data_IF_643764831790
#
_entry.id   IF_643764831790
#
_cell.length_a   1.000
_cell.length_b   1.000
_cell.length_c   1.000
_cell.angle_alpha   90.00
_cell.angle_beta   90.00
_cell.angle_gamma   90.00
#
_symmetry.space_group_name_H-M   'P 1'
#
loop_
_entity.id
_entity.type
_entity.pdbx_description
1 polymer ?
#
# COMPACT_ATOMS: atom_id res chain seq x y z
N UNK A 1 10.01 -4.14 11.95
CA UNK A 1 9.79 -5.71 12.09
C UNK A 1 9.93 -6.35 10.73
N UNK A 2 10.44 -7.30 10.57
CA UNK A 2 10.39 -8.35 9.31
C UNK A 2 10.33 -9.59 10.13
N UNK A 3 9.40 -9.91 10.03
CA UNK A 3 8.89 -11.05 10.70
C UNK A 3 9.05 -12.12 8.88
N UNK A 4 8.33 -11.69 8.24
CA UNK A 4 8.31 -12.42 7.04
C UNK A 4 9.25 -11.56 6.02
N UNK A 5 9.45 -12.37 5.25
CA UNK A 5 10.42 -11.90 3.73
C UNK A 5 9.18 -10.97 3.04
N UNK A 6 10.16 -9.86 2.35
CA UNK A 6 9.12 -8.46 1.57
C UNK A 6 8.99 -8.96 0.51
N UNK A 7 9.58 -10.48 -0.11
CA UNK A 7 9.71 -10.96 -1.28
C UNK A 7 8.14 -10.81 -1.63
N UNK A 8 7.42 -10.90 -2.53
CA UNK A 8 6.72 -11.95 -3.10
C UNK A 8 6.73 -13.11 -2.93
N UNK A 9 5.65 -13.59 -2.76
CA UNK A 9 5.31 -14.90 -2.13
C UNK A 9 4.52 -15.72 -4.14
N UNK A 10 5.37 -16.33 -5.01
CA UNK A 10 5.57 -16.48 -6.14
C UNK A 10 4.78 -17.56 -5.92
N UNK A 11 3.45 -18.03 -5.69
CA UNK A 11 2.75 -19.68 -6.19
C UNK A 11 2.18 -19.96 -7.66
N UNK A 12 2.84 -21.09 -7.85
CA UNK A 12 2.50 -21.10 -9.34
C UNK A 12 1.02 -21.34 -9.64
N UNK A 13 0.29 -20.82 -10.61
CA UNK A 13 -0.94 -20.47 -10.91
C UNK A 13 -1.46 -19.67 -9.98
N UNK A 14 -1.32 -19.17 -9.49
CA UNK A 14 -2.00 -18.07 -8.28
C UNK A 14 -3.18 -16.89 -9.08
N UNK A 15 -3.35 -16.96 -10.24
CA UNK A 15 -4.92 -16.44 -10.73
C UNK A 15 -5.52 -17.33 -10.94
N UNK A 16 -5.18 -18.69 -11.34
CA UNK A 16 -6.16 -20.20 -11.18
C UNK A 16 -6.70 -20.56 -10.14
N UNK A 17 -5.85 -20.11 -8.99
CA UNK A 17 -6.09 -20.59 -7.63
C UNK A 17 -7.42 -19.82 -6.67
N UNK A 18 -6.61 -18.21 -7.75
CA UNK A 18 -7.52 -17.18 -6.72
C UNK A 18 -9.10 -16.79 -7.85
N UNK A 19 -9.05 -17.63 -8.96
CA UNK A 19 -10.58 -17.62 -9.75
C UNK A 19 -11.09 -18.76 -9.29
N UNK A 20 -10.77 -19.98 -8.65
CA UNK A 20 -11.52 -20.98 -7.98
C UNK A 20 -11.57 -20.90 -6.78
N UNK A 21 -11.23 -20.18 -5.94
CA UNK A 21 -11.64 -19.59 -4.89
C UNK A 21 -12.96 -18.63 -4.91
N UNK A 22 -12.62 -17.99 -5.97
CA UNK A 22 -13.82 -17.12 -6.27
C UNK A 22 -15.26 -17.95 -6.24
N UNK A 23 -14.80 -18.94 -7.65
CA UNK A 23 -15.94 -19.87 -8.11
C UNK A 23 -16.78 -20.47 -7.01
N UNK A 24 -15.94 -21.40 -6.13
CA UNK A 24 -15.99 -22.01 -5.16
C UNK A 24 -16.81 -21.25 -3.68
N UNK A 25 -16.73 -20.20 -3.69
CA UNK A 25 -17.25 -19.38 -2.70
C UNK A 25 -18.68 -18.72 -3.39
N UNK A 26 -18.54 -18.48 -4.54
CA UNK A 26 -20.07 -18.25 -5.12
C UNK A 26 -20.84 -19.03 -4.63
N UNK A 27 -20.42 -20.83 -5.72
CA UNK A 27 -20.89 -21.75 -5.36
C UNK A 27 -21.85 -22.42 -4.10
N UNK A 28 -20.69 -21.82 -3.26
CA UNK A 28 -21.27 -22.33 -1.57
C UNK A 28 -22.53 -20.91 -1.17
N UNK A 29 -22.55 -19.82 -1.77
CA UNK A 29 -23.79 -18.75 -1.55
C UNK A 29 -24.94 -19.23 -1.99
N UNK A 30 -24.45 -20.06 -3.35
CA UNK A 30 -26.08 -20.21 -4.02
C UNK A 30 -26.76 -21.89 -2.65
N UNK A 31 -25.65 -22.13 -2.87
CA UNK A 31 -26.38 -23.35 -1.72
C UNK A 31 -26.83 -23.03 -0.57
N UNK A 32 -25.97 -22.34 0.38
CA UNK A 32 -26.69 -21.63 1.69
C UNK A 32 -27.95 -21.32 1.29
N UNK A 33 -27.98 -20.22 0.41
CA UNK A 33 -29.69 -19.72 -0.01
C UNK A 33 -30.42 -20.52 -0.40
N UNK A 34 -30.32 -21.73 -0.92
CA UNK A 34 -31.21 -22.87 -1.50
C UNK A 34 -31.33 -23.65 -0.46
N UNK A 35 -30.66 -23.99 0.42
CA UNK A 35 -30.84 -24.79 1.12
C UNK A 35 -31.45 -25.00 2.61
N UNK A 36 -32.66 -25.45 3.12
CA UNK A 36 -33.45 -25.25 3.75
C UNK A 36 -33.14 -25.92 4.89
N UNK A 37 -31.91 -26.42 5.11
CA UNK A 37 -31.02 -27.37 5.92
C UNK A 37 -30.17 -26.81 6.85
N UNK A 38 -30.52 -26.00 8.44
CA UNK A 38 -29.67 -25.39 9.09
C UNK A 38 -28.54 -25.94 8.95
N UNK A 39 -27.88 -27.69 9.34
CA UNK A 39 -26.88 -28.15 8.80
C UNK A 39 -25.95 -27.50 7.80
N UNK A 40 -26.45 -27.56 6.76
CA UNK A 40 -25.66 -27.43 5.60
C UNK A 40 -25.26 -26.33 5.37
N UNK A 41 -26.17 -25.28 5.86
CA UNK A 41 -26.18 -23.77 5.99
C UNK A 41 -24.88 -23.18 6.72
N UNK A 42 -24.84 -23.66 7.98
CA UNK A 42 -23.73 -23.40 8.92
C UNK A 42 -22.71 -24.23 8.53
N UNK A 43 -23.05 -25.29 7.97
CA UNK A 43 -20.79 -26.09 7.11
C UNK A 43 -21.12 -25.20 6.00
N UNK A 44 -21.65 -24.64 5.31
CA UNK A 44 -21.38 -24.01 3.94
C UNK A 44 -20.85 -22.57 4.41
N UNK A 45 -20.94 -22.28 5.49
CA UNK A 45 -20.58 -20.47 5.82
C UNK A 45 -19.51 -20.96 6.59
N UNK A 46 -19.00 -22.10 7.40
CA UNK A 46 -17.56 -22.24 7.84
C UNK A 46 -16.63 -22.60 6.79
N UNK A 47 -16.91 -23.50 5.90
CA UNK A 47 -15.92 -23.48 4.54
C UNK A 47 -15.60 -22.47 4.06
N UNK A 48 -16.82 -21.63 3.54
CA UNK A 48 -16.50 -20.26 3.49
C UNK A 48 -15.98 -19.13 3.90
N UNK A 49 -15.73 -19.21 5.17
CA UNK A 49 -15.11 -18.49 6.08
C UNK A 49 -13.82 -19.01 6.39
N UNK A 50 -13.45 -20.26 6.17
CA UNK A 50 -12.01 -21.02 5.82
C UNK A 50 -11.50 -20.52 4.65
N UNK A 51 -12.16 -21.07 3.41
CA UNK A 51 -11.76 -19.95 1.84
C UNK A 51 -11.35 -18.45 2.02
N UNK A 52 -11.89 -18.18 2.73
CA UNK A 52 -11.72 -16.32 2.92
C UNK A 52 -10.83 -16.15 3.71
N UNK A 53 -10.57 -16.76 4.66
CA UNK A 53 -9.28 -16.59 5.53
C UNK A 53 -7.57 -16.96 4.72
N UNK A 54 -8.18 -18.01 4.30
CA UNK A 54 -7.19 -18.06 3.47
C UNK A 54 -6.45 -17.78 2.20
N UNK A 55 -7.36 -16.94 1.45
CA UNK A 55 -7.60 -16.15 -0.04
C UNK A 55 -7.30 -15.07 0.68
N UNK A 56 -7.38 -14.33 1.80
CA UNK A 56 -6.78 -13.30 2.09
C UNK A 56 -5.42 -12.68 2.46
N UNK A 57 -5.24 -14.37 3.23
CA UNK A 57 -3.41 -14.97 3.46
C UNK A 57 -2.84 -14.60 2.25
N UNK A 58 -3.11 -15.36 1.61
CA UNK A 58 -2.62 -15.85 -0.28
C UNK A 58 -2.55 -14.41 -0.85
N UNK A 59 -3.36 -13.32 -0.55
CA UNK A 59 -3.42 -12.15 -1.90
C UNK A 59 -2.59 -11.41 -0.97
N UNK A 60 -2.56 -11.07 0.11
CA UNK A 60 -1.38 -10.69 0.51
C UNK A 60 -0.01 -10.60 0.78
N UNK A 61 -0.02 -12.19 1.16
CA UNK A 61 1.53 -12.52 0.79
C UNK A 61 1.86 -12.67 -0.43
N UNK A 62 1.02 -12.37 -1.67
CA UNK A 62 1.53 -12.46 -2.93
C UNK A 62 2.01 -11.08 -3.37
N UNK A 63 1.82 -10.17 -2.74
CA UNK A 63 2.35 -8.49 -3.15
C UNK A 63 3.56 -8.18 -2.64
N UNK A 64 4.65 -7.41 -3.04
CA UNK A 64 6.02 -6.85 -2.51
C UNK A 64 5.76 -6.13 -1.24
N UNK A 65 6.61 -5.99 -0.97
CA UNK A 65 6.96 -5.28 0.68
C UNK A 65 7.01 -3.67 0.28
N UNK A 66 7.49 -3.69 -0.89
CA UNK A 66 7.30 -2.09 -1.81
C UNK A 66 6.05 -1.63 -1.82
N UNK A 67 4.71 -1.87 -1.75
CA UNK A 67 3.60 -2.10 -2.48
C UNK A 67 2.48 -2.12 -1.38
N UNK A 68 2.99 -2.72 -0.14
CA UNK A 68 2.11 -2.63 1.16
C UNK A 68 1.36 -1.93 1.54
N UNK A 69 1.96 -0.48 1.33
CA UNK A 69 1.42 0.85 2.08
C UNK A 69 -0.25 1.00 1.11
N UNK A 70 0.00 0.45 -0.58
CA UNK A 70 -1.46 0.45 -1.12
C UNK A 70 -2.20 -0.70 -0.29
N UNK A 71 -1.61 -1.74 -0.63
CA UNK A 71 -2.23 -3.09 0.39
C UNK A 71 -3.17 -2.75 1.84
N UNK A 72 -2.16 -2.06 2.57
CA UNK A 72 -3.44 -1.59 4.09
C UNK A 72 -4.64 -0.44 3.65
N UNK A 73 -4.40 0.61 2.73
CA UNK A 73 -5.34 1.14 2.15
C UNK A 73 -6.80 0.91 1.45
N UNK A 74 -6.36 -1.03 0.89
CA UNK A 74 -7.31 -1.02 0.24
C UNK A 74 -7.89 -2.02 1.15
N UNK A 75 -7.36 -2.70 2.05
CA UNK A 75 -7.92 -3.56 3.32
C UNK A 75 -8.70 -2.67 4.07
N UNK A 76 -8.27 -1.26 4.39
CA UNK A 76 -9.17 -0.48 5.16
C UNK A 76 -10.28 -0.16 4.76
N UNK A 77 -10.33 -0.05 2.65
CA UNK A 77 -11.93 0.02 1.96
C UNK A 77 -12.78 -1.22 2.46
N UNK A 78 -12.19 -2.50 2.21
CA UNK A 78 -12.64 -3.85 2.57
C UNK A 78 -13.37 -4.01 3.67
N UNK A 79 -12.41 -3.20 4.89
CA UNK A 79 -13.61 -3.30 6.45
C UNK A 79 -14.54 -2.27 6.21
N UNK A 80 -14.81 -1.01 5.41
CA UNK A 80 -15.60 -0.63 5.61
C UNK A 80 -16.72 -1.01 4.35
N UNK A 81 -16.88 -2.13 3.64
CA UNK A 81 -17.54 -2.21 2.78
C UNK A 81 -18.44 -3.72 3.54
N UNK A 82 -17.28 -4.32 4.49
CA UNK A 82 -18.06 -5.22 5.47
C UNK A 82 -18.85 -4.52 5.94
N UNK A 83 -18.48 -3.20 6.87
CA UNK A 83 -19.27 -2.67 7.76
C UNK A 83 -20.21 -2.50 7.45
N UNK A 84 -20.25 -1.87 6.04
CA UNK A 84 -21.85 -1.61 5.31
C UNK A 84 -22.85 -2.48 5.47
N UNK A 85 -22.15 -4.29 4.79
CA UNK A 85 -22.85 -5.06 4.54
C UNK A 85 -23.55 -5.81 6.13
N UNK A 86 -23.02 -5.43 7.47
CA UNK A 86 -23.24 -5.59 8.53
C UNK A 86 -24.31 -5.00 8.88
N UNK A 87 -24.26 -3.72 8.36
CA UNK A 87 -25.26 -2.49 8.84
C UNK A 87 -26.47 -3.36 7.85
N UNK A 88 -26.26 -3.17 6.80
CA UNK A 88 -27.61 -3.90 6.12
C UNK A 88 -28.30 -5.39 7.00
N UNK A 89 -27.33 -5.95 7.30
CA UNK A 89 -27.79 -7.17 7.97
C UNK A 89 -28.57 -6.67 9.37
N UNK A 90 -28.12 -5.58 10.22
CA UNK A 90 -28.42 -5.40 11.24
C UNK A 90 -29.76 -4.03 11.32
N UNK A 91 -30.30 -4.03 9.91
CA UNK A 91 -30.65 -2.79 9.38
C UNK A 91 -30.31 -1.39 10.36
N UNK A 92 -29.53 -1.12 10.63
CA UNK A 92 -28.47 -0.22 11.46
C UNK A 92 -27.86 0.89 10.34
N UNK A 93 -28.83 1.99 10.13
CA UNK A 93 -28.35 3.07 9.37
C UNK A 93 -27.28 3.75 9.41
N UNK A 94 -26.43 3.81 10.61
CA UNK A 94 -24.98 4.09 10.95
C UNK A 94 -24.07 3.88 10.55
N UNK A 95 -23.92 2.37 11.02
CA UNK A 95 -23.37 1.15 10.37
C UNK A 95 -22.70 1.26 8.78
N UNK A 96 -24.11 1.60 8.15
CA UNK A 96 -24.27 1.59 6.31
C UNK A 96 -23.72 2.92 5.74
N UNK A 97 -23.77 3.97 6.50
CA UNK A 97 -23.52 5.23 6.46
C UNK A 97 -21.99 5.62 6.79
N UNK A 98 -21.48 5.06 7.50
CA UNK A 98 -19.97 5.36 8.04
C UNK A 98 -19.46 3.90 7.43
N UNK A 99 -19.89 2.66 7.40
CA UNK A 99 -19.08 1.91 6.48
C UNK A 99 -18.65 2.06 5.13
N UNK A 100 -19.97 2.69 4.48
CA UNK A 100 -19.62 3.11 3.03
C UNK A 100 -18.46 4.27 2.68
N UNK A 101 -18.82 5.54 3.89
CA UNK A 101 -17.68 6.38 4.29
C UNK A 101 -16.20 6.07 4.34
N UNK A 102 -16.16 5.01 5.02
CA UNK A 102 -14.76 4.14 5.35
C UNK A 102 -14.25 3.85 3.97
N UNK A 103 -15.59 2.55 3.30
CA UNK A 103 -15.11 2.38 2.22
C UNK A 103 -14.75 2.83 1.10
N UNK A 104 -15.55 3.82 0.78
CA UNK A 104 -14.77 4.61 -0.71
C UNK A 104 -13.79 5.55 -0.10
N UNK A 105 -13.61 6.18 0.71
CA UNK A 105 -12.44 6.72 1.22
C UNK A 105 -11.28 6.04 0.91
N UNK A 106 -11.37 4.34 1.04
CA UNK A 106 -10.06 3.75 1.26
C UNK A 106 -9.79 3.46 -0.03
N UNK A 107 -11.14 3.53 -0.79
CA UNK A 107 -10.76 3.07 -2.26
C UNK A 107 -10.10 4.44 -3.11
N UNK A 108 -10.75 5.54 -2.94
CA UNK A 108 -9.86 6.68 -3.39
C UNK A 108 -8.44 7.33 -3.01
N UNK A 109 -8.21 6.63 -1.85
CA UNK A 109 -6.83 6.95 -0.92
C UNK A 109 -5.89 5.77 -1.71
N UNK A 110 -6.20 4.72 -1.91
CA UNK A 110 -5.58 3.84 -2.93
C UNK A 110 -5.23 3.67 -4.54
N UNK A 111 -6.36 4.21 -4.81
CA UNK A 111 -6.25 4.85 -6.20
C UNK A 111 -4.86 6.03 -6.43
N UNK A 112 -5.59 6.81 -5.94
CA UNK A 112 -4.60 8.17 -5.94
C UNK A 112 -2.76 7.74 -5.54
N UNK A 113 -3.00 6.39 -4.42
CA UNK A 113 -1.45 5.88 -4.37
C UNK A 113 -0.69 5.02 -5.57
N UNK A 114 -1.51 4.51 -6.18
CA UNK A 114 -1.42 3.35 -7.60
C UNK A 114 -0.93 4.55 -8.51
N UNK A 115 -1.44 5.71 -8.39
CA UNK A 115 -1.36 6.75 -9.38
C UNK A 115 -0.08 7.48 -9.36
N UNK A 116 0.43 7.61 -7.94
CA UNK A 116 1.87 8.83 -7.52
C UNK A 116 2.61 7.67 -7.58
N UNK A 117 2.50 6.30 -7.66
CA UNK A 117 3.45 5.28 -8.03
C UNK A 117 3.53 5.05 -9.40
N UNK A 118 2.83 5.52 -9.89
CA UNK A 118 2.84 5.00 -11.88
C UNK A 118 2.66 3.92 -12.18
N UNK A 119 1.43 3.01 -11.11
CA UNK A 119 1.16 1.43 -11.48
C UNK A 119 -0.01 1.95 -11.64
N UNK A 120 -0.48 0.67 -12.20
CA UNK A 120 -2.02 0.39 -12.11
C UNK A 120 -2.42 -0.44 -11.17
N UNK A 121 -3.57 -0.16 -10.49
CA UNK A 121 -4.59 -0.75 -9.36
C UNK A 121 -4.29 -2.21 -9.91
N UNK A 122 -5.14 -2.81 -11.00
CA UNK A 122 -4.83 -4.53 -11.05
C UNK A 122 -3.56 -4.58 -10.83
N UNK A 123 -2.52 -3.76 -11.21
CA UNK A 123 -0.98 -4.63 -11.20
C UNK A 123 -0.93 -4.68 -10.00
N UNK A 124 -1.09 -4.16 -9.15
CA UNK A 124 -0.69 -4.26 -7.74
C UNK A 124 -1.79 -5.13 -6.84
N UNK A 125 -2.82 -5.24 -7.17
CA UNK A 125 -3.74 -6.60 -6.71
C UNK A 125 -3.73 -7.78 -7.08
N UNK A 126 -3.06 -8.27 -8.76
CA UNK A 126 -2.61 -9.23 -9.17
C UNK A 126 -0.91 -9.48 -8.73
N UNK A 127 -0.62 -8.80 -7.93
CA UNK A 127 0.86 -9.47 -7.35
C UNK A 127 1.79 -9.31 -8.55
N UNK A 128 1.97 -8.42 -9.46
CA UNK A 128 2.49 -8.09 -10.06
C UNK A 128 2.50 -8.54 -11.98
N UNK A 129 2.13 -7.77 -12.57
CA UNK A 129 2.56 -7.09 -13.83
C UNK A 129 3.85 -6.48 -13.84
N UNK A 130 4.79 -6.15 -14.65
CA UNK A 130 5.87 -5.06 -14.49
C UNK A 130 5.05 -3.98 -14.82
N UNK A 131 5.60 -3.41 -14.46
CA UNK A 131 6.03 -1.75 -14.48
C UNK A 131 4.83 -1.36 -16.00
N UNK A 132 4.14 -1.03 -16.40
CA UNK A 132 3.16 -0.74 -17.24
C UNK A 132 4.39 0.51 -18.45
N UNK A 133 5.21 0.55 -18.41
CA UNK A 133 6.08 1.28 -18.87
C UNK A 133 7.76 1.00 -18.75
N UNK A 134 8.10 -0.14 -18.31
CA UNK A 134 8.96 -0.55 -18.41
C UNK A 134 9.82 -0.76 -20.04
N UNK A 135 10.61 0.55 -19.92
CA UNK A 135 11.43 0.65 -21.22
C UNK A 135 12.47 -0.09 -21.36
N UNK A 136 11.98 -1.42 -22.24
CA UNK A 136 13.01 -2.20 -23.01
C UNK A 136 14.49 -1.91 -22.66
N UNK A 137 14.88 -0.77 -22.56
CA UNK A 137 16.28 0.08 -22.88
C UNK A 137 17.09 -0.70 -22.29
N UNK A 138 18.38 -1.05 -22.49
CA UNK A 138 19.61 -1.48 -21.46
C UNK A 138 20.15 -0.27 -21.55
N UNK A 139 19.67 0.16 -19.74
CA UNK A 139 20.11 0.85 -18.68
C UNK A 139 21.18 0.70 -18.85
N UNK A 140 22.43 1.03 -19.60
CA UNK A 140 23.87 1.07 -18.80
C UNK A 140 24.08 2.62 -17.95
N UNK A 141 24.40 2.37 -17.17
CA UNK A 141 24.88 3.38 -16.06
C UNK A 141 25.06 4.71 -16.55
N UNK A 142 24.55 5.91 -17.51
CA UNK A 142 25.15 6.44 -18.22
C UNK A 142 26.06 7.91 -17.26
N UNK A 143 27.18 7.95 -16.85
CA UNK A 143 27.77 8.45 -15.98
C UNK A 143 28.57 8.66 -14.98
N UNK A 144 29.68 9.40 -14.21
CA UNK A 144 30.64 8.58 -13.18
C UNK A 144 29.85 9.50 -12.38
N UNK A 145 29.91 8.83 -11.23
CA UNK A 145 29.51 9.24 -9.84
C UNK A 145 30.33 10.06 -9.04
N UNK A 146 30.29 11.51 -8.63
CA UNK A 146 30.69 12.02 -7.70
C UNK A 146 30.82 11.79 -6.26
N UNK A 147 31.54 11.77 -5.66
CA UNK A 147 31.55 11.76 -4.39
C UNK A 147 32.56 12.80 -3.28
N UNK A 148 31.46 13.59 -2.19
CA UNK A 148 31.89 14.50 -1.66
C UNK A 148 31.65 14.53 -0.29
N UNK A 149 32.42 15.15 0.66
CA UNK A 149 32.33 14.78 2.02
C UNK A 149 31.14 15.62 2.74
N UNK A 150 31.61 15.19 4.11
CA UNK A 150 30.17 15.94 5.13
C UNK A 150 30.90 17.40 5.10
N UNK A 151 31.73 17.80 5.58
CA UNK A 151 32.68 19.10 5.29
C UNK A 151 31.97 19.52 4.29
N UNK A 152 32.46 19.45 3.49
CA UNK A 152 32.21 20.16 1.75
C UNK A 152 30.81 20.29 1.61
N UNK A 153 30.03 19.23 1.62
CA UNK A 153 28.43 19.60 2.16
C UNK A 153 27.76 20.95 2.71
N UNK A 154 28.60 21.07 3.92
CA UNK A 154 28.18 21.60 5.03
C UNK A 154 28.44 23.08 4.52
N UNK A 155 29.42 23.22 3.50
CA UNK A 155 30.38 24.39 3.19
C UNK A 155 29.19 24.94 1.82
N UNK A 156 29.14 24.18 1.09
CA UNK A 156 27.95 24.35 -0.20
C UNK A 156 26.80 24.62 0.53
N UNK A 157 25.95 24.15 1.46
CA UNK A 157 24.64 24.65 1.96
C UNK A 157 24.80 25.60 2.50
N UNK A 158 26.15 26.49 3.52
CA UNK A 158 26.10 27.43 4.14
C UNK A 158 26.45 28.63 2.90
N UNK A 159 26.80 28.80 1.95
CA UNK A 159 27.04 29.56 0.51
C UNK A 159 26.06 29.15 -0.10
N UNK A 160 24.86 28.74 0.04
CA UNK A 160 23.84 28.66 -0.53
C UNK A 160 22.65 29.90 -0.48
N UNK A 161 21.83 30.14 -1.22
CA UNK A 161 20.77 31.47 -0.99
C UNK A 161 19.36 30.42 -0.84
N UNK A 162 19.21 29.90 -1.70
CA UNK A 162 17.92 28.57 -1.31
C UNK A 162 17.89 26.86 -0.99
N UNK A 163 17.49 26.27 -0.70
CA UNK A 163 17.63 24.60 -0.09
C UNK A 163 16.73 23.95 -0.25
N UNK A 164 16.51 22.71 -1.11
CA UNK A 164 15.49 21.80 -0.91
C UNK A 164 15.64 20.58 -0.52
N UNK A 165 14.96 20.25 0.49
CA UNK A 165 15.06 19.09 1.15
C UNK A 165 14.55 18.01 0.64
N UNK A 166 14.71 17.06 -0.18
CA UNK A 166 13.79 16.09 -0.07
C UNK A 166 13.85 14.59 0.58
N UNK A 167 13.13 14.73 1.55
CA UNK A 167 13.50 13.80 2.70
C UNK A 167 12.51 12.51 1.60
N UNK A 168 13.10 11.11 1.92
CA UNK A 168 12.83 10.05 1.82
C UNK A 168 12.55 8.95 3.09
N UNK A 169 12.17 7.57 2.86
CA UNK A 169 12.09 6.24 4.17
C UNK A 169 13.26 6.09 4.51
N UNK A 170 14.62 6.46 3.76
CA UNK A 170 15.69 6.04 4.50
C UNK A 170 16.14 7.52 5.84
N UNK A 171 15.25 8.53 5.57
CA UNK A 171 15.69 9.38 6.55
C UNK A 171 14.65 8.86 8.07
N UNK A 172 13.63 8.48 7.77
CA UNK A 172 12.87 8.07 9.03
C UNK A 172 13.85 6.69 9.51
N UNK A 173 13.77 5.37 8.42
CA UNK A 173 14.59 4.81 8.80
C UNK A 173 16.24 4.93 9.91
N UNK A 174 16.89 5.76 9.63
CA UNK A 174 17.82 6.10 10.22
C UNK A 174 17.77 7.26 11.47
N UNK A 175 16.23 7.78 11.84
CA UNK A 175 15.91 8.59 12.50
C UNK A 175 16.40 10.40 12.42
N UNK A 176 16.60 10.42 11.36
CA UNK A 176 17.54 11.32 11.44
C UNK A 176 16.60 12.91 11.20
N UNK A 177 15.28 12.94 11.45
CA UNK A 177 14.79 14.14 11.28
C UNK A 177 14.84 14.73 12.48
N UNK A 178 15.82 14.57 13.27
CA UNK A 178 15.67 15.69 14.68
C UNK A 178 16.86 16.21 14.00
N UNK A 179 18.03 15.51 13.68
CA UNK A 179 19.20 16.10 12.85
C UNK A 179 18.90 17.23 11.78
N UNK A 180 18.09 17.23 10.60
CA UNK A 180 17.32 17.37 9.88
C UNK A 180 16.97 18.72 10.41
N UNK A 181 15.99 18.58 11.14
CA UNK A 181 15.57 19.72 11.70
C UNK A 181 16.29 20.96 11.89
N UNK A 182 17.54 20.71 13.28
CA UNK A 182 18.53 21.16 13.85
C UNK A 182 19.32 21.94 12.73
N UNK A 183 19.74 21.11 11.20
CA UNK A 183 20.42 21.78 10.25
C UNK A 183 19.73 22.54 9.67
N UNK A 184 18.20 22.79 9.27
CA UNK A 184 17.24 23.78 8.86
C UNK A 184 17.32 25.38 9.69
N UNK A 185 17.22 24.58 10.60
CA UNK A 185 16.95 25.90 11.46
C UNK A 185 18.44 26.71 11.53
N UNK A 186 19.80 26.20 11.75
CA UNK A 186 21.15 27.09 10.79
C UNK A 186 21.04 27.35 10.20
N UNK A 187 20.46 26.91 9.03
CA UNK A 187 20.18 27.29 7.52
C UNK A 187 19.53 28.56 7.19
N UNK A 188 18.28 28.64 7.53
CA UNK A 188 17.28 29.63 7.91
C UNK A 188 17.97 31.08 9.20
N UNK A 189 18.77 30.54 10.12
CA UNK A 189 19.19 31.48 10.84
C UNK A 189 20.05 32.03 10.51
N UNK A 190 20.93 31.91 9.52
CA UNK A 190 21.89 32.24 8.21
C UNK A 190 20.90 33.31 7.26
N UNK A 191 19.84 33.02 7.20
CA UNK A 191 18.84 33.78 5.98
C UNK A 191 18.68 33.21 4.52
N UNK A 192 18.95 32.07 5.01
CA UNK A 192 19.27 30.44 3.65
C UNK A 192 17.44 30.20 3.63
N UNK A 193 16.92 30.47 2.32
CA UNK A 193 15.45 29.85 2.25
C UNK A 193 15.97 28.43 2.15
N UNK A 194 15.29 27.77 3.45
CA UNK A 194 14.89 26.19 3.04
C UNK A 194 13.66 25.64 3.14
N UNK A 195 13.39 24.91 2.14
CA UNK A 195 11.86 24.15 2.18
C UNK A 195 12.24 23.02 1.72
N UNK A 196 10.90 22.23 1.75
CA UNK A 196 10.77 20.65 1.70
C UNK A 196 10.17 20.01 0.33
N UNK A 197 10.74 19.38 -0.17
CA UNK A 197 10.02 18.71 -1.48
C UNK A 197 9.45 17.14 -0.83
N UNK A 198 8.13 17.22 -0.74
CA UNK A 198 7.65 16.07 -0.16
C UNK A 198 6.69 14.98 -1.21
N UNK A 199 7.63 13.79 -1.96
CA UNK A 199 6.73 13.09 -2.67
C UNK A 199 5.81 12.52 -2.34
N UNK A 200 4.43 12.52 -3.16
CA UNK A 200 3.06 11.98 -2.42
C UNK A 200 3.32 10.54 -2.11
N UNK A 201 4.41 9.64 -1.93
CA UNK A 201 4.52 8.31 -1.77
C UNK A 201 5.93 8.29 -0.71
N UNK A 202 6.57 9.04 -0.67
CA UNK A 202 7.67 9.28 -0.01
C UNK A 202 7.45 8.59 1.59
N UNK A 203 7.75 7.25 1.75
CA UNK A 203 7.66 6.56 3.03
C UNK A 203 6.92 5.63 2.95
N UNK A 204 6.44 4.69 3.58
CA UNK A 204 5.66 3.45 4.15
C UNK A 204 4.27 3.54 4.28
N UNK A 205 3.86 4.24 4.66
CA UNK A 205 2.41 5.32 5.21
C UNK A 205 2.09 6.38 4.29
N UNK A 206 0.71 6.64 4.01
CA UNK A 206 0.16 7.72 3.55
C UNK A 206 0.45 9.06 4.44
N UNK A 207 0.83 10.28 3.87
CA UNK A 207 1.46 11.36 5.49
C UNK A 207 0.99 12.23 4.34
#
# INVERSE_FOLDING_TARGET
CGKISSKPLMLPNRHKMNLAALVVSFLLLIVFVRTDSVGLQVLALLIMTAIALVFGWHLVASIGGADMPVVVSMLNSYSGWAAAAAGFMLSNDLLIVTGALVGSSGAILSYIMCKAMNRSFISVIAGGFGTDGSSTGDDQEVGEHREITAEETAELLKNSHSVIITPGYGMAVAQAQYPVAEITEKLRARGINVRFGIHPVAGRLPG
#
